data_IF_077987962290
#
_entry.id   IF_077987962290
#
_cell.length_a   1.000
_cell.length_b   1.000
_cell.length_c   1.000
_cell.angle_alpha   90.00
_cell.angle_beta   90.00
_cell.angle_gamma   90.00
#
_symmetry.space_group_name_H-M   'P 1'
#
loop_
_entity.id
_entity.type
_entity.pdbx_description
1 polymer ?
#
# COMPACT_ATOMS: atom_id res chain seq x y z
N UNK A 1 -17.11 4.28 6.17
CA UNK A 1 -15.80 4.02 5.07
C UNK A 1 -15.69 3.01 4.07
N UNK A 2 -15.79 1.81 4.18
CA UNK A 2 -15.67 0.76 3.69
C UNK A 2 -17.05 0.52 2.32
N UNK A 3 -18.08 1.27 2.91
CA UNK A 3 -19.14 1.20 2.06
C UNK A 3 -19.74 2.87 1.94
N UNK A 4 -18.71 3.69 2.02
CA UNK A 4 -19.34 5.25 2.04
C UNK A 4 -19.41 5.75 0.79
N UNK A 5 -20.46 6.82 0.97
CA UNK A 5 -20.51 7.59 -0.61
C UNK A 5 -18.93 8.47 -0.33
N UNK A 6 -19.45 9.65 -1.29
CA UNK A 6 -18.11 10.70 -1.20
C UNK A 6 -18.80 11.50 -0.45
N UNK A 7 -20.34 11.67 0.26
CA UNK A 7 -20.56 13.08 1.01
C UNK A 7 -19.55 12.56 2.42
N UNK A 8 -19.50 11.07 2.58
CA UNK A 8 -19.08 10.94 4.02
C UNK A 8 -17.47 11.27 3.86
N UNK A 9 -17.05 10.78 2.52
CA UNK A 9 -15.47 11.25 2.66
C UNK A 9 -15.50 12.38 2.71
N UNK A 10 -15.78 13.32 2.38
CA UNK A 10 -15.81 14.53 2.34
C UNK A 10 -15.83 14.93 3.76
N UNK A 11 -16.65 14.20 4.67
CA UNK A 11 -16.49 14.99 6.20
C UNK A 11 -15.64 14.21 6.78
N UNK A 12 -15.15 13.45 6.27
CA UNK A 12 -14.12 12.85 7.13
C UNK A 12 -12.73 13.34 6.79
N UNK A 13 -12.56 14.15 5.58
CA UNK A 13 -11.52 14.55 5.02
C UNK A 13 -11.71 15.92 6.29
N UNK A 14 -12.49 16.52 5.94
CA UNK A 14 -12.53 17.84 6.79
C UNK A 14 -12.43 17.75 8.22
N UNK A 15 -12.85 16.84 8.98
CA UNK A 15 -12.67 16.13 10.31
C UNK A 15 -10.76 16.32 10.41
N UNK A 16 -10.26 15.23 9.37
CA UNK A 16 -8.31 15.13 9.22
C UNK A 16 -8.29 17.00 9.05
N UNK A 17 -8.32 17.53 8.76
CA UNK A 17 -7.62 18.72 8.70
C UNK A 17 -8.18 19.65 10.20
N UNK A 18 -8.93 19.35 10.93
CA UNK A 18 -9.76 19.67 12.38
C UNK A 18 -8.66 18.82 13.76
N UNK A 19 -8.21 17.49 13.31
CA UNK A 19 -7.85 17.00 14.07
C UNK A 19 -7.50 17.78 15.38
N UNK A 20 -7.48 17.31 16.47
CA UNK A 20 -6.91 17.92 17.79
C UNK A 20 -6.00 17.10 18.37
N UNK A 21 -6.23 15.63 18.32
CA UNK A 21 -5.04 14.30 19.12
C UNK A 21 -4.63 13.93 17.72
N UNK A 22 -3.23 13.23 18.26
CA UNK A 22 -3.01 12.31 17.52
C UNK A 22 -3.68 11.10 17.01
N UNK A 23 -4.95 10.53 18.13
CA UNK A 23 -5.72 9.47 18.05
C UNK A 23 -6.17 9.63 16.89
N UNK A 24 -6.68 10.64 17.00
CA UNK A 24 -8.36 11.16 16.08
C UNK A 24 -7.44 11.38 14.62
N UNK A 25 -6.69 11.74 14.80
CA UNK A 25 -6.05 12.25 13.37
C UNK A 25 -5.70 10.23 12.96
N UNK A 26 -4.94 10.01 13.58
CA UNK A 26 -4.58 8.56 13.08
C UNK A 26 -6.16 7.74 12.63
N UNK A 27 -7.28 8.14 13.14
CA UNK A 27 -8.24 7.17 12.93
C UNK A 27 -9.39 7.46 11.37
N UNK A 28 -9.30 8.83 11.41
CA UNK A 28 -8.89 9.61 10.22
C UNK A 28 -8.89 9.58 9.22
N UNK A 29 -7.17 9.07 9.05
CA UNK A 29 -6.46 8.37 8.12
C UNK A 29 -7.11 7.23 7.96
N UNK A 30 -6.88 6.50 9.04
CA UNK A 30 -7.67 4.88 8.78
C UNK A 30 -8.91 4.95 7.91
N UNK A 31 -10.03 5.98 8.46
CA UNK A 31 -11.12 5.89 7.69
C UNK A 31 -10.95 5.93 6.47
N UNK A 32 -10.15 6.96 5.88
CA UNK A 32 -9.83 7.19 4.38
C UNK A 32 -9.18 6.26 3.68
N UNK A 33 -8.64 5.54 4.31
CA UNK A 33 -8.09 4.10 3.96
C UNK A 33 -8.43 3.27 4.13
N UNK A 34 -10.10 3.12 4.40
CA UNK A 34 -10.90 2.41 4.14
C UNK A 34 -11.65 2.41 2.97
N UNK A 35 -11.76 3.59 2.23
CA UNK A 35 -12.49 3.41 0.94
C UNK A 35 -12.47 2.58 0.01
N UNK A 36 -13.78 1.87 -0.67
CA UNK A 36 -12.99 1.28 -1.50
C UNK A 36 -14.12 1.25 -2.96
N UNK A 37 -15.10 2.09 -2.86
CA UNK A 37 -15.65 2.79 -4.37
C UNK A 37 -14.50 3.66 -4.97
N UNK A 38 -14.10 3.30 -6.68
CA UNK A 38 -13.08 3.76 -7.03
C UNK A 38 -13.23 5.57 -7.03
N UNK A 39 -14.25 6.16 -7.46
CA UNK A 39 -13.71 7.74 -7.24
C UNK A 39 -13.20 8.33 -5.76
N UNK A 40 -13.79 7.67 -4.60
CA UNK A 40 -13.28 8.39 -3.44
C UNK A 40 -11.88 7.04 -3.28
N UNK A 41 -12.09 6.19 -3.17
CA UNK A 41 -10.39 5.98 -3.27
C UNK A 41 -9.05 6.78 -4.16
N UNK A 42 -9.75 7.50 -5.24
CA UNK A 42 -8.77 8.09 -6.36
C UNK A 42 -8.65 9.08 -5.89
N UNK A 43 -9.40 9.99 -4.68
CA UNK A 43 -9.61 10.74 -4.10
C UNK A 43 -8.43 11.20 -2.94
N UNK A 44 -8.59 9.48 -1.81
CA UNK A 44 -8.06 9.51 -0.67
C UNK A 44 -6.93 9.22 -1.24
N UNK A 45 -6.34 8.86 -2.01
CA UNK A 45 -4.67 8.06 -3.15
C UNK A 45 -4.19 10.01 -3.38
N UNK A 46 -5.11 10.48 -3.79
CA UNK A 46 -4.33 12.23 -4.08
C UNK A 46 -3.92 12.81 -2.60
N UNK A 47 -5.17 12.48 -1.88
CA UNK A 47 -4.65 13.37 -0.60
C UNK A 47 -3.40 12.76 0.26
N UNK A 48 -3.16 11.90 -0.11
CA UNK A 48 -1.92 11.28 0.67
C UNK A 48 -0.47 12.15 0.34
N UNK A 49 -0.26 12.39 -1.18
CA UNK A 49 0.88 13.85 -0.97
C UNK A 49 0.32 15.31 -0.89
N UNK A 50 -0.77 15.48 -0.49
CA UNK A 50 -1.02 16.90 -0.14
C UNK A 50 -0.08 17.57 0.68
N UNK A 51 0.55 18.49 1.28
CA UNK A 51 1.12 19.53 1.74
C UNK A 51 0.78 19.45 3.47
N UNK A 52 -0.39 19.03 3.50
CA UNK A 52 -1.18 18.67 4.48
C UNK A 52 -1.10 18.02 5.69
N UNK A 53 -0.49 16.87 4.80
CA UNK A 53 -0.02 15.40 5.84
C UNK A 53 1.19 15.61 6.24
N UNK A 54 1.75 14.94 7.27
CA UNK A 54 3.01 14.80 7.43
C UNK A 54 3.72 13.44 6.88
N UNK A 55 5.28 13.55 6.59
CA UNK A 55 5.33 12.20 6.43
C UNK A 55 5.38 10.67 6.50
N UNK A 56 5.21 10.69 7.99
CA UNK A 56 4.93 9.50 8.96
C UNK A 56 3.22 8.94 8.50
N UNK A 57 2.48 9.81 7.76
CA UNK A 57 1.15 9.69 7.61
C UNK A 57 0.84 9.34 5.87
N UNK A 58 1.68 9.54 5.20
CA UNK A 58 1.24 9.56 3.44
C UNK A 58 1.45 8.16 3.20
N UNK A 59 1.56 6.70 3.97
CA UNK A 59 1.40 5.39 3.62
C UNK A 59 0.11 5.15 4.41
N UNK A 60 -0.72 5.57 5.65
CA UNK A 60 -1.94 4.83 6.18
C UNK A 60 -3.01 4.96 5.00
N UNK A 61 -3.18 6.32 4.41
CA UNK A 61 -4.42 5.63 2.80
C UNK A 61 -3.75 4.62 2.56
N UNK A 62 -2.67 5.27 1.52
CA UNK A 62 -2.71 3.38 0.24
C UNK A 62 -2.69 2.31 0.69
N UNK A 63 -2.24 2.20 2.06
CA UNK A 63 -1.75 1.12 2.84
C UNK A 63 -3.38 0.12 3.08
N UNK A 64 -4.14 1.39 3.36
CA UNK A 64 -5.36 1.16 4.01
C UNK A 64 -6.44 -0.30 3.09
N UNK A 65 -5.69 -0.64 2.09
CA UNK A 65 -7.03 -1.76 1.20
C UNK A 65 -5.69 -2.96 0.30
N UNK A 66 -4.09 -2.64 1.20
CA UNK A 66 -3.50 -3.74 1.16
C UNK A 66 -3.43 -5.33 1.44
N UNK A 67 -4.65 -5.36 1.96
CA UNK A 67 -4.77 -7.12 2.49
C UNK A 67 -5.73 -7.73 1.06
N UNK A 68 -6.19 -7.07 0.14
CA UNK A 68 -6.41 -7.48 -1.18
C UNK A 68 -5.63 -7.36 -2.04
N UNK A 69 -5.24 -8.55 -3.29
CA UNK A 69 -4.54 -8.49 -4.57
C UNK A 69 -4.54 -6.86 -5.31
N UNK A 70 -6.23 -6.76 -5.48
CA UNK A 70 -6.25 -5.55 -5.80
C UNK A 70 -6.06 -4.11 -5.62
N UNK A 71 -6.09 -4.36 -4.09
CA UNK A 71 -5.45 -2.87 -3.60
C UNK A 71 -3.83 -3.09 -3.35
N UNK A 72 -3.46 -3.87 -3.19
CA UNK A 72 -1.54 -4.53 -3.52
C UNK A 72 -1.97 -3.47 -4.83
N UNK A 73 -2.18 -4.37 -5.76
CA UNK A 73 -1.59 -3.52 -7.04
C UNK A 73 -2.09 -1.98 -7.34
N UNK A 74 -3.03 -1.15 -7.07
CA UNK A 74 -3.57 -0.21 -6.67
C UNK A 74 -2.77 0.74 -5.48
N UNK A 75 -1.82 0.01 -4.34
CA UNK A 75 -0.69 0.53 -4.06
C UNK A 75 0.48 0.40 -4.61
N UNK A 76 0.79 -0.53 -5.19
CA UNK A 76 2.19 -0.88 -6.17
C UNK A 76 2.55 0.65 -7.00
N UNK A 77 0.86 0.95 -8.16
CA UNK A 77 1.07 1.47 -8.71
C UNK A 77 0.77 3.24 -8.67
N UNK A 78 -0.03 3.27 -7.63
CA UNK A 78 0.43 4.94 -6.90
C UNK A 78 1.51 4.90 -6.28
N UNK A 79 2.21 4.45 -5.58
CA UNK A 79 3.43 4.38 -5.19
C UNK A 79 4.50 4.28 -6.16
N UNK A 80 4.62 3.41 -7.04
CA UNK A 80 5.81 3.94 -8.30
C UNK A 80 5.67 4.82 -9.47
N UNK A 81 4.00 5.46 -9.63
CA UNK A 81 4.22 6.73 -10.09
C UNK A 81 4.00 8.29 -9.98
N UNK A 82 4.31 7.90 -8.17
CA UNK A 82 4.62 9.10 -7.74
C UNK A 82 5.51 9.10 -6.62
N UNK A 83 6.89 8.25 -7.13
CA UNK A 83 8.33 7.48 -6.29
C UNK A 83 9.15 8.70 -5.82
N UNK A 84 8.88 9.88 -6.77
CA UNK A 84 9.96 10.89 -6.81
C UNK A 84 9.72 12.05 -5.42
N UNK A 85 8.21 12.12 -5.28
CA UNK A 85 7.51 12.60 -4.51
C UNK A 85 7.97 12.69 -3.27
N UNK A 86 7.36 10.75 -3.04
CA UNK A 86 8.04 10.29 -1.78
C UNK A 86 9.19 10.07 -1.69
N UNK A 87 10.04 9.90 -2.11
CA UNK A 87 11.44 9.44 -1.84
C UNK A 87 12.32 10.81 -1.48
N UNK A 88 11.86 11.85 -2.06
CA UNK A 88 12.18 13.65 -1.48
C UNK A 88 11.38 13.30 -0.11
N UNK A 89 10.61 12.94 0.74
CA UNK A 89 10.34 13.46 1.64
C UNK A 89 10.50 12.14 3.00
N UNK A 90 11.24 11.26 2.40
CA UNK A 90 12.03 10.10 3.24
C UNK A 90 13.28 10.32 3.64
N UNK A 91 13.99 10.19 5.11
CA UNK A 91 15.79 10.12 4.92
C UNK A 91 15.78 8.78 4.09
N UNK A 92 17.16 8.83 3.45
CA UNK A 92 17.84 8.01 2.21
C UNK A 92 18.26 6.42 2.65
N UNK A 93 18.29 6.34 4.09
CA UNK A 93 18.20 5.08 5.24
C UNK A 93 17.17 4.36 4.73
N UNK A 94 15.89 5.16 4.26
CA UNK A 94 14.54 4.08 4.44
C UNK A 94 14.32 3.59 3.40
N UNK A 95 14.87 4.10 1.94
CA UNK A 95 14.55 4.15 0.53
C UNK A 95 14.39 2.54 0.86
N UNK A 96 15.55 2.08 0.63
CA UNK A 96 15.42 0.05 -0.02
C UNK A 96 13.96 -0.25 1.08
N UNK A 97 13.22 0.08 1.94
CA UNK A 97 12.44 -0.35 2.52
C UNK A 97 10.88 -0.34 1.45
N UNK A 98 11.33 0.65 0.56
CA UNK A 98 10.00 0.73 -0.41
C UNK A 98 9.77 -0.06 -1.06
N UNK A 99 10.74 -1.01 -1.40
CA UNK A 99 10.70 -2.24 -2.00
C UNK A 99 9.55 -3.19 -1.64
N UNK A 100 9.32 -3.44 -0.14
CA UNK A 100 8.18 -4.39 0.36
C UNK A 100 6.90 -4.24 0.16
N UNK A 101 6.28 -2.62 -1.34
CA UNK A 101 5.38 -2.14 -1.44
C UNK A 101 5.13 -3.69 -2.71
N UNK A 102 5.94 -3.86 -3.28
CA UNK A 102 6.09 -5.02 -4.47
C UNK A 102 5.66 -6.86 -3.53
N UNK A 103 5.69 -6.60 -2.34
CA UNK A 103 5.14 -8.31 -1.53
C UNK A 103 4.34 -8.70 -2.44
N UNK A 104 3.44 -9.98 -1.25
CA UNK A 104 2.35 -10.68 -1.29
C UNK A 104 2.79 -11.77 -2.29
N UNK A 105 1.42 -11.98 -2.69
CA UNK A 105 1.22 -13.27 -4.03
C UNK A 105 1.35 -13.06 -5.52
N UNK A 106 2.06 -11.77 -6.01
CA UNK A 106 1.77 -11.48 -7.11
C UNK A 106 3.20 -11.68 -7.72
N UNK A 107 3.55 -12.68 -8.44
CA UNK A 107 4.84 -13.05 -9.51
C UNK A 107 5.43 -11.63 -10.34
N UNK A 108 3.96 -11.10 -10.98
CA UNK A 108 4.09 -10.32 -11.95
C UNK A 108 4.76 -8.71 -11.51
N UNK A 109 4.07 -8.70 -10.72
CA UNK A 109 4.59 -7.33 -9.43
C UNK A 109 6.05 -7.43 -9.21
N UNK A 110 6.32 -8.03 -8.28
CA UNK A 110 8.01 -8.23 -8.65
C UNK A 110 8.80 -7.97 -9.28
N UNK A 111 8.24 -8.80 -10.50
CA UNK A 111 9.23 -8.89 -12.23
C UNK A 111 8.96 -7.37 -12.44
N UNK A 112 8.00 -6.30 -11.82
CA UNK A 112 8.33 -5.12 -12.24
C UNK A 112 8.62 -3.93 -11.77
N UNK A 113 8.66 -4.67 -10.08
CA UNK A 113 9.44 -3.79 -9.14
C UNK A 113 11.04 -4.07 -9.10
N UNK A 114 11.27 -4.99 -9.70
CA UNK A 114 13.04 -5.03 -9.78
C UNK A 114 13.50 -4.55 -11.02
N UNK A 115 12.44 -4.27 -12.45
CA UNK A 115 13.10 -3.16 -13.36
C UNK A 115 12.98 -1.81 -12.47
N UNK A 116 12.02 -1.69 -12.05
CA UNK A 116 11.88 -0.34 -11.44
C UNK A 116 12.81 0.03 -10.43
N UNK A 117 13.12 -0.86 -9.47
CA UNK A 117 13.95 -0.35 -8.41
C UNK A 117 15.67 -0.26 -8.45
N UNK A 118 15.84 -1.16 -9.56
CA UNK A 118 17.06 -1.40 -10.03
C UNK A 118 17.30 -0.03 -11.47
N UNK A 119 16.31 0.45 -11.92
CA UNK A 119 16.72 1.31 -12.83
C UNK A 119 18.12 3.09 -11.48
N UNK A 120 19.34 2.63 -12.31
CA UNK A 120 20.33 3.69 -11.76
C UNK A 120 20.17 5.20 -11.18
N UNK A 121 18.66 5.73 -11.87
CA UNK A 121 18.35 6.67 -10.87
C UNK A 121 17.52 6.71 -10.14
N UNK A 122 17.40 5.65 -9.66
CA UNK A 122 16.54 4.95 -7.70
C UNK A 122 17.59 4.21 -7.30
N UNK A 123 18.08 3.27 -7.80
CA UNK A 123 19.28 2.29 -6.90
C UNK A 123 19.34 3.36 -5.69
N UNK A 124 19.68 2.79 -4.99
CA UNK A 124 20.44 3.11 -3.50
C UNK A 124 20.64 1.63 -2.53
N UNK A 125 21.96 2.02 -2.03
CA UNK A 125 22.77 0.77 -0.84
C UNK A 125 21.63 0.20 -0.59
N UNK A 126 21.56 -1.54 -0.60
CA UNK A 126 20.48 -2.53 0.11
C UNK A 126 19.30 -2.57 -0.38
N UNK A 127 19.20 -1.91 -1.67
CA UNK A 127 17.59 -2.02 -2.41
C UNK A 127 17.97 -3.34 -3.31
N UNK A 128 18.52 -3.57 -3.26
CA UNK A 128 18.74 -5.15 -4.42
C UNK A 128 18.96 -6.23 -3.56
N UNK A 129 19.38 -6.23 -2.25
CA UNK A 129 18.92 -7.03 -1.61
C UNK A 129 17.73 -6.88 -0.31
N UNK A 130 17.06 -5.99 -0.73
CA UNK A 130 15.87 -6.11 -0.33
C UNK A 130 15.02 -6.62 -0.91
N UNK A 131 15.32 -6.02 -2.20
CA UNK A 131 14.27 -6.98 -3.50
C UNK A 131 14.63 -8.26 -3.39
N UNK A 132 15.70 -8.93 -3.35
CA UNK A 132 15.89 -10.59 -3.59
C UNK A 132 14.76 -11.19 -2.39
N UNK A 133 15.03 -10.63 -1.28
CA UNK A 133 13.90 -10.71 0.14
C UNK A 133 12.26 -10.64 -0.72
N UNK A 134 12.26 -9.35 -0.76
CA UNK A 134 11.18 -9.71 -1.51
C UNK A 134 10.49 -10.63 -2.58
N UNK A 135 11.27 -11.09 -3.11
CA UNK A 135 11.16 -12.13 -4.78
C UNK A 135 10.66 -13.27 -3.25
N UNK A 136 11.75 -13.73 -3.13
CA UNK A 136 11.96 -14.75 -2.20
C UNK A 136 10.67 -15.13 -1.45
N UNK A 137 10.01 -14.00 -0.81
CA UNK A 137 8.72 -13.91 0.15
C UNK A 137 7.68 -13.93 -0.75
N UNK A 138 7.38 -13.90 -2.22
CA UNK A 138 6.55 -13.79 -3.24
C UNK A 138 6.52 -15.54 -3.55
N UNK A 139 7.73 -15.96 -3.37
CA UNK A 139 7.69 -17.55 -4.45
C UNK A 139 7.53 -18.34 -3.01
N UNK A 140 7.39 -18.24 -1.76
CA UNK A 140 6.81 -18.48 -0.91
C UNK A 140 5.67 -18.91 -0.69
N UNK A 141 5.16 -17.36 -1.09
CA UNK A 141 3.66 -17.25 -0.62
C UNK A 141 2.78 -17.48 -2.05
N UNK A 142 3.10 -18.11 -3.39
CA UNK A 142 2.74 -18.62 -4.30
C UNK A 142 2.79 -19.92 -4.25
N UNK A 143 3.74 -20.60 -3.73
CA UNK A 143 4.17 -21.97 -3.31
C UNK A 143 3.56 -22.66 -2.12
N UNK A 144 3.11 -22.14 -1.17
CA UNK A 144 2.09 -22.13 -0.17
C UNK A 144 0.77 -22.13 -0.68
N UNK A 145 0.28 -21.02 -1.13
CA UNK A 145 -1.36 -20.63 -1.86
C UNK A 145 -1.37 -21.91 -2.87
N UNK A 146 -0.57 -22.23 -3.59
CA UNK A 146 -0.18 -23.90 -4.48
C UNK A 146 -0.95 -24.97 -4.03
N UNK A 147 -0.13 -25.21 -3.24
CA UNK A 147 0.27 -26.41 -2.26
C UNK A 147 -0.95 -26.76 -1.27
N UNK A 148 -1.56 -25.84 -0.73
CA UNK A 148 -2.48 -26.01 0.71
C UNK A 148 -4.02 -24.99 0.10
N UNK A 149 -4.04 -24.24 -0.86
CA UNK A 149 -5.01 -23.54 -1.48
C UNK A 149 -6.47 -24.30 -1.52
N UNK A 150 -6.71 -25.35 -2.10
CA UNK A 150 -7.54 -26.52 -2.26
C UNK A 150 -8.15 -26.89 -0.81
N UNK A 151 -7.09 -27.24 0.01
CA UNK A 151 -6.88 -28.10 1.12
C UNK A 151 -7.85 -27.01 1.99
N UNK A 152 -7.26 -26.04 2.22
CA UNK A 152 -7.91 -25.02 2.77
C UNK A 152 -9.50 -24.33 2.64
N UNK A 153 -9.91 -24.12 1.21
CA UNK A 153 -11.19 -23.96 0.91
C UNK A 153 -11.74 -25.28 1.31
N UNK A 154 -11.37 -26.49 0.94
CA UNK A 154 -12.45 -27.57 1.27
C UNK A 154 -12.70 -27.44 3.02
N UNK A 155 -11.65 -27.19 3.71
CA UNK A 155 -11.89 -27.23 5.20
C UNK A 155 -12.52 -26.28 5.26
N UNK A 156 -12.54 -25.28 5.13
CA UNK A 156 -13.54 -23.91 5.09
C UNK A 156 -15.06 -24.36 4.73
N UNK A 157 -14.98 -24.76 3.31
CA UNK A 157 -16.49 -25.29 2.87
C UNK A 157 -17.43 -25.99 3.95
N UNK A 158 -16.52 -26.87 4.63
CA UNK A 158 -17.01 -28.10 4.95
C UNK A 158 -17.72 -27.16 6.28
N UNK A 159 -17.09 -26.40 6.70
CA UNK A 159 -17.30 -25.91 8.27
C UNK A 159 -18.87 -25.08 7.69
N UNK A 160 -19.24 -24.95 7.10
CA UNK A 160 -20.89 -24.13 6.77
C UNK A 160 -21.85 -25.05 7.02
#
# INVERSE_FOLDING_TARGET
>A
ARRGDEALFDAIAARLATAKTPAERSAYLGALGAFRAAPSRRKALALSLEAGLRPNEMFTIPFGGFDTATGRDETYTWFTSNYDAIASRMPPLYLPFLVGIAGGCEEERVVAARAFFLDPKRKVEGMEKRLEQTEQQVKDCVGLRKREGNRVAEYLGNQQ
#
